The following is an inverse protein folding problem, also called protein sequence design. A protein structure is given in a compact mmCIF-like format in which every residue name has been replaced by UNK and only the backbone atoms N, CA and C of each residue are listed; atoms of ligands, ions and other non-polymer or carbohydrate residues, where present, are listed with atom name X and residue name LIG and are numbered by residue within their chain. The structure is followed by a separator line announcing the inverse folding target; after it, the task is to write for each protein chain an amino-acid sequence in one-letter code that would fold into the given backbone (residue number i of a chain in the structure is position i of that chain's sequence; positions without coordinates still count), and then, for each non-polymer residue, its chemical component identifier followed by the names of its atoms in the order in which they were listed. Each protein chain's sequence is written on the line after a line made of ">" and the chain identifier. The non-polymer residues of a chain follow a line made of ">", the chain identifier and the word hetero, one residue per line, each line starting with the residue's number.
data_IF_649022657836
#
_entry.id   IF_649022657836
#
_cell.length_a   1.000
_cell.length_b   1.000
_cell.length_c   1.000
_cell.angle_alpha   90.00
_cell.angle_beta   90.00
_cell.angle_gamma   90.00
#
_symmetry.space_group_name_H-M   'P 1'
#
loop_
_entity.id
_entity.type
_entity.pdbx_description
1 polymer ?
#
# COMPACT_ATOMS: atom_id res chain seq x y z
N UNK A 1 1.10 -11.36 -14.11
CA UNK A 1 2.51 -12.33 -13.13
C UNK A 1 3.59 -11.87 -14.28
N UNK A 2 4.25 -11.60 -15.62
CA UNK A 2 5.41 -10.90 -15.65
C UNK A 2 5.41 -10.03 -15.30
N UNK A 3 5.00 -8.49 -14.97
CA UNK A 3 5.25 -7.39 -14.83
C UNK A 3 5.61 -7.19 -13.34
N UNK A 4 5.16 -8.26 -12.44
CA UNK A 4 5.07 -8.45 -11.12
C UNK A 4 6.59 -9.03 -11.08
N UNK A 5 6.82 -10.24 -11.98
CA UNK A 5 8.48 -10.95 -11.39
C UNK A 5 9.18 -9.68 -12.38
N UNK A 6 8.96 -8.80 -12.80
CA UNK A 6 10.09 -8.00 -13.09
C UNK A 6 9.97 -6.85 -11.68
N UNK A 7 8.85 -6.79 -11.35
CA UNK A 7 8.76 -5.52 -10.58
C UNK A 7 9.90 -6.11 -9.33
N UNK A 8 10.03 -7.22 -8.88
CA UNK A 8 10.29 -8.04 -8.41
C UNK A 8 11.44 -8.22 -8.26
N UNK A 9 12.32 -8.64 -9.05
CA UNK A 9 14.16 -7.90 -9.63
C UNK A 9 14.54 -6.55 -9.33
N UNK A 10 13.77 -5.66 -9.32
CA UNK A 10 14.03 -4.21 -9.19
C UNK A 10 15.04 -4.57 -7.69
N UNK A 11 16.16 -3.48 -7.63
CA UNK A 11 17.32 -3.99 -6.59
C UNK A 11 16.90 -3.17 -5.00
N UNK A 12 15.42 -2.43 -5.52
CA UNK A 12 15.17 -1.39 -4.67
C UNK A 12 14.09 -1.97 -4.08
N UNK A 13 13.39 -3.56 -4.58
CA UNK A 13 12.10 -4.26 -4.43
C UNK A 13 12.35 -4.32 -2.78
N UNK A 14 13.41 -5.06 -2.42
CA UNK A 14 13.65 -5.27 -0.70
C UNK A 14 13.52 -3.87 0.08
N UNK A 15 13.84 -2.79 -0.17
CA UNK A 15 13.43 -1.55 0.88
C UNK A 15 12.16 -1.56 0.65
N UNK A 16 11.36 -2.10 -0.34
CA UNK A 16 9.86 -1.46 0.01
C UNK A 16 8.76 -2.40 0.19
N UNK A 17 9.25 -3.45 1.14
CA UNK A 17 8.39 -4.48 1.36
C UNK A 17 6.78 -4.60 0.75
N UNK A 18 6.77 -4.45 -0.36
CA UNK A 18 5.87 -4.43 -1.13
C UNK A 18 6.51 -4.29 -2.81
N UNK A 19 5.83 -5.33 -3.46
CA UNK A 19 6.37 -5.15 -4.72
C UNK A 19 5.05 -5.31 -5.63
N UNK A 20 5.07 -3.99 -6.50
CA UNK A 20 3.81 -3.27 -7.00
C UNK A 20 3.65 -3.72 -8.37
N UNK A 21 3.07 -3.04 -9.38
CA UNK A 21 2.77 -2.63 -10.62
C UNK A 21 1.57 -1.64 -10.96
N UNK A 22 2.11 -0.76 -11.12
CA UNK A 22 1.25 0.13 -11.64
C UNK A 22 -0.02 0.06 -12.76
N UNK A 23 -1.36 0.19 -12.29
CA UNK A 23 -2.66 -0.06 -13.19
C UNK A 23 -2.77 0.93 -14.41
N UNK A 24 -2.88 1.39 -15.31
CA UNK A 24 -3.09 2.74 -15.80
C UNK A 24 -3.74 2.16 -17.35
N UNK A 25 -4.86 3.42 -17.64
CA UNK A 25 -5.50 3.74 -18.77
C UNK A 25 -5.28 4.10 -20.07
N UNK A 26 -4.61 4.05 -21.09
CA UNK A 26 -3.93 4.35 -22.40
C UNK A 26 -4.81 5.85 -22.43
N UNK A 27 -5.54 6.15 -22.04
CA UNK A 27 -6.34 7.44 -22.42
C UNK A 27 -5.65 8.68 -21.23
N UNK A 28 -5.39 8.03 -20.34
CA UNK A 28 -4.45 9.09 -19.33
C UNK A 28 -3.42 8.80 -18.96
N UNK A 29 -2.22 8.69 -20.18
CA UNK A 29 -0.93 8.61 -20.58
C UNK A 29 0.22 9.33 -19.33
N UNK A 30 -0.11 10.88 -19.02
CA UNK A 30 0.29 12.01 -18.40
C UNK A 30 0.30 11.76 -16.82
N UNK A 31 -0.73 10.91 -16.39
CA UNK A 31 -1.26 11.06 -14.87
C UNK A 31 -0.91 9.45 -14.82
N UNK A 32 -0.81 8.64 -15.33
CA UNK A 32 -0.58 7.15 -15.13
C UNK A 32 -1.57 6.44 -14.28
N UNK A 33 -2.98 6.97 -14.43
CA UNK A 33 -4.02 6.78 -13.54
C UNK A 33 -4.90 5.71 -14.51
N UNK A 34 -6.19 4.61 -13.69
CA UNK A 34 -7.08 4.38 -14.15
C UNK A 34 -8.26 5.11 -14.96
N UNK A 35 -8.38 5.98 -13.89
CA UNK A 35 -9.40 7.45 -14.25
C UNK A 35 -8.99 8.23 -14.31
N UNK A 36 -10.05 9.41 -14.62
CA UNK A 36 -9.66 10.84 -14.38
C UNK A 36 -8.85 11.03 -12.93
N UNK A 37 -8.98 10.44 -11.82
CA UNK A 37 -9.34 10.67 -10.46
C UNK A 37 -8.29 9.26 -9.68
N UNK A 38 -8.93 8.24 -10.15
CA UNK A 38 -8.59 7.46 -9.48
C UNK A 38 -7.12 6.45 -9.73
N UNK A 39 -6.59 6.11 -8.66
CA UNK A 39 -5.32 5.20 -9.22
C UNK A 39 -5.38 3.95 -8.44
N UNK A 40 -4.55 2.75 -9.14
CA UNK A 40 -4.85 1.95 -8.62
C UNK A 40 -2.88 0.99 -8.77
N UNK A 41 -2.64 -0.27 -8.15
CA UNK A 41 -1.69 -0.92 -8.36
C UNK A 41 -2.13 -2.30 -8.16
N UNK A 42 -1.70 -3.36 -8.49
CA UNK A 42 -1.48 -4.91 -8.62
C UNK A 42 0.07 -4.97 -7.57
N UNK A 43 -0.15 -5.55 -6.58
CA UNK A 43 0.84 -5.66 -5.50
C UNK A 43 0.59 -7.12 -5.19
N UNK A 44 1.77 -7.31 -4.56
CA UNK A 44 2.07 -8.72 -3.65
C UNK A 44 2.71 -8.31 -2.44
N UNK A 45 2.62 -8.67 -1.51
CA UNK A 45 2.95 -8.76 0.25
C UNK A 45 3.88 -10.29 0.51
N UNK A 46 4.78 -10.03 -0.12
CA UNK A 46 5.76 -11.33 0.06
C UNK A 46 5.37 -12.26 1.89
N UNK A 47 6.30 -13.56 1.81
CA UNK A 47 6.21 -13.69 2.99
C UNK A 47 6.94 -13.33 3.91
N UNK A 48 6.55 -13.15 5.45
CA UNK A 48 7.58 -12.37 6.55
C UNK A 48 7.91 -10.14 5.93
N UNK A 49 6.71 -10.25 5.44
CA UNK A 49 6.81 -8.59 4.82
C UNK A 49 5.83 -7.86 6.14
N UNK A 50 6.72 -6.78 6.80
CA UNK A 50 6.40 -5.79 7.47
C UNK A 50 6.85 -4.79 7.63
N UNK A 51 5.44 -3.88 6.60
CA UNK A 51 6.10 -2.84 5.98
C UNK A 51 6.02 -1.50 6.96
N UNK A 52 6.97 -1.07 6.88
CA UNK A 52 6.97 0.47 7.68
C UNK A 52 5.55 1.35 7.57
N UNK A 53 5.28 1.99 8.78
CA UNK A 53 4.90 2.52 8.51
C UNK A 53 4.19 3.85 7.44
N UNK A 54 3.17 4.08 7.03
CA UNK A 54 3.69 5.32 6.50
C UNK A 54 2.13 5.91 6.13
N UNK A 55 1.75 6.80 5.64
CA UNK A 55 0.48 7.61 5.51
C UNK A 55 0.22 8.82 4.12
N UNK A 56 -0.87 8.88 3.58
CA UNK A 56 -1.19 9.77 2.66
C UNK A 56 -2.39 10.73 2.37
N UNK A 57 -2.87 11.69 1.60
CA UNK A 57 -3.67 12.66 1.96
C UNK A 57 -4.70 11.83 1.06
N UNK A 58 -4.42 11.01 0.29
CA UNK A 58 -5.80 10.00 -0.58
C UNK A 58 -5.95 9.54 0.78
N UNK A 59 -7.59 8.68 0.18
CA UNK A 59 -8.08 7.67 0.75
C UNK A 59 -7.47 6.12 -0.14
N UNK A 60 -7.29 4.94 0.63
CA UNK A 60 -6.73 3.68 0.00
C UNK A 60 -8.28 3.14 0.45
N UNK A 61 -9.27 2.29 -0.77
CA UNK A 61 -9.43 1.19 -0.74
C UNK A 61 -8.63 -0.07 -1.27
N UNK A 62 -8.38 -0.80 -0.17
CA UNK A 62 -7.74 -2.07 -0.27
C UNK A 62 -7.91 -3.05 -0.74
N UNK A 63 -8.43 -3.73 -1.98
CA UNK A 63 -9.15 -5.06 -2.63
C UNK A 63 -8.09 -6.09 -2.27
N UNK A 64 -8.27 -6.73 -1.31
CA UNK A 64 -7.41 -8.29 -1.41
C UNK A 64 -8.07 -9.48 -1.88
N UNK A 65 -7.48 -9.29 -2.85
CA UNK A 65 -7.45 -10.41 -4.10
C UNK A 65 -7.34 -11.89 -3.44
N UNK A 66 -5.87 -12.33 -2.76
CA UNK A 66 -6.04 -13.55 -2.04
C UNK A 66 -4.92 -13.63 -1.09
N UNK A 67 -5.49 -14.02 -0.14
CA UNK A 67 -4.73 -14.11 1.28
C UNK A 67 -4.82 -15.21 1.88
N UNK A 68 -3.83 -15.63 2.67
CA UNK A 68 -3.80 -16.72 3.36
C UNK A 68 -4.28 -16.07 5.18
N UNK A 69 -4.74 -16.78 6.30
CA UNK A 69 -4.88 -16.00 7.94
C UNK A 69 -3.36 -15.49 8.26
N UNK A 70 -3.01 -14.80 8.77
CA UNK A 70 -2.03 -14.82 9.54
C UNK A 70 -1.29 -12.90 8.33
N UNK A 71 -2.37 -12.76 7.02
CA UNK A 71 -2.47 -11.47 6.65
C UNK A 71 -2.83 -10.00 7.24
N UNK A 72 -2.46 -8.97 7.44
CA UNK A 72 -3.29 -7.83 8.63
C UNK A 72 -2.86 -6.94 7.53
N UNK A 73 -3.55 -5.35 7.96
CA UNK A 73 -2.97 -3.98 8.24
C UNK A 73 -3.05 -3.41 9.30
N UNK A 74 -2.09 -2.98 10.19
CA UNK A 74 -2.65 -1.79 11.49
C UNK A 74 -2.90 -0.55 10.85
N UNK A 75 -3.75 0.26 11.66
CA UNK A 75 -4.03 1.39 11.21
C UNK A 75 -4.14 2.71 12.32
N UNK A 76 -3.44 3.25 12.35
CA UNK A 76 -3.66 4.56 13.37
C UNK A 76 -3.40 5.61 13.04
N UNK A 77 -4.27 6.66 13.99
CA UNK A 77 -4.13 8.41 13.44
C UNK A 77 -2.84 8.93 13.46
N UNK A 78 -1.85 8.25 15.02
CA UNK A 78 -0.35 8.87 14.64
C UNK A 78 0.47 7.70 14.77
N UNK A 79 1.38 8.43 14.83
CA UNK A 79 2.72 7.57 15.16
C UNK A 79 3.77 8.72 16.16
N UNK A 80 4.13 7.66 17.05
CA UNK A 80 5.36 7.99 17.87
C UNK A 80 6.90 9.17 17.20
N UNK A 81 7.41 9.44 18.18
CA UNK A 81 8.72 9.90 17.77
C UNK A 81 9.62 8.67 16.87
N UNK A 82 9.52 7.33 16.89
CA UNK A 82 10.07 6.37 16.63
C UNK A 82 9.73 5.88 15.03
N UNK A 83 8.28 6.46 15.16
CA UNK A 83 7.29 5.96 13.92
C UNK A 83 6.72 4.77 14.45
N UNK A 84 6.60 4.23 15.84
CA UNK A 84 5.61 3.20 15.61
C UNK A 84 4.21 3.91 15.62
N UNK A 85 3.38 3.15 15.29
CA UNK A 85 1.49 3.39 15.39
C UNK A 85 1.32 3.24 16.51
N UNK A 86 0.23 4.42 17.20
CA UNK A 86 0.31 4.45 18.51
C UNK A 86 -1.44 4.12 18.61
N UNK A 87 -1.49 3.22 19.25
CA UNK A 87 -3.34 2.45 19.17
C UNK A 87 -3.58 2.17 18.29
N UNK A 88 -3.05 1.20 17.11
CA UNK A 88 -3.24 0.92 15.61
C UNK A 88 -4.74 0.05 16.58
N UNK A 89 -5.46 0.30 15.20
CA UNK A 89 -6.55 -1.05 14.78
C UNK A 89 -6.08 -2.00 13.87
N UNK A 90 -6.07 -3.55 14.37
CA UNK A 90 -6.07 -4.38 13.49
C UNK A 90 -6.89 -4.67 12.27
N UNK A 91 -6.46 -4.45 11.48
CA UNK A 91 -7.44 -5.00 10.05
C UNK A 91 -6.80 -6.68 9.58
N UNK A 92 -7.45 -7.78 10.22
CA UNK A 92 -7.53 -9.01 9.18
C UNK A 92 -7.48 -8.96 7.95
N UNK A 93 -7.42 -9.88 7.15
CA UNK A 93 -7.19 -9.60 5.76
C UNK A 93 -8.29 -10.77 5.57
N UNK A 94 -8.99 -10.83 4.79
CA UNK A 94 -9.62 -11.89 3.85
C UNK A 94 -9.54 -12.18 2.46
N UNK A 95 -9.58 -13.30 1.82
CA UNK A 95 -9.49 -13.31 0.43
C UNK A 95 -10.79 -12.77 0.04
N UNK A 96 -10.90 -11.61 -1.16
CA UNK A 96 -11.85 -10.88 -1.69
C UNK A 96 -12.23 -10.16 -0.85
N UNK A 97 -11.79 -9.68 0.24
CA UNK A 97 -12.39 -8.77 1.12
C UNK A 97 -12.03 -7.20 1.01
N UNK A 98 -12.51 -6.21 1.25
CA UNK A 98 -12.11 -5.07 1.33
C UNK A 98 -11.79 -4.03 2.56
N UNK A 99 -10.70 -3.32 2.69
CA UNK A 99 -10.93 -2.42 4.02
C UNK A 99 -10.47 -1.02 3.09
N UNK A 100 -10.89 0.30 3.62
CA UNK A 100 -10.34 1.08 3.76
C UNK A 100 -9.64 2.24 5.24
N UNK A 101 -8.49 2.75 4.06
CA UNK A 101 -7.19 3.45 5.01
C UNK A 101 -7.95 4.99 4.95
N UNK A 102 -8.12 6.04 5.89
CA UNK A 102 -8.87 7.16 5.77
C UNK A 102 -7.63 7.96 5.40
N UNK A 103 -8.04 9.19 4.75
CA UNK A 103 -7.21 10.25 4.37
C UNK A 103 -5.84 10.78 5.82
N UNK A 104 -4.84 10.71 5.58
CA UNK A 104 -3.82 10.99 6.34
C UNK A 104 -3.72 10.20 7.35
N UNK A 105 -4.28 9.41 7.55
CA UNK A 105 -3.92 7.93 8.72
C UNK A 105 -2.86 6.92 8.28
N UNK A 106 -1.81 6.49 9.20
CA UNK A 106 -0.87 5.39 9.13
C UNK A 106 -1.59 4.39 9.50
N UNK A 107 -0.79 4.07 8.27
CA UNK A 107 -0.64 2.38 8.42
C UNK A 107 0.20 1.55 7.75
N UNK A 108 0.48 0.20 7.88
CA UNK A 108 1.44 -1.03 7.51
C UNK A 108 1.01 -2.47 7.33
N UNK A 109 1.50 -2.99 6.02
CA UNK A 109 1.05 -4.03 5.71
C UNK A 109 1.74 -5.15 6.26
N UNK A 110 1.15 -6.78 6.64
CA UNK A 110 2.14 -7.48 7.49
C UNK A 110 1.45 -8.93 6.68
N UNK A 111 2.59 -9.52 6.68
CA UNK A 111 2.06 -11.05 6.00
C UNK A 111 2.79 -12.47 7.04
N UNK A 112 2.30 -12.80 8.04
CA UNK A 112 2.74 -13.83 8.70
C UNK A 112 2.21 -14.84 8.23
N UNK A 113 1.53 -14.93 7.05
CA UNK A 113 0.84 -15.96 6.64
C UNK A 113 1.62 -17.19 6.09
N UNK A 114 2.97 -17.05 5.60
CA UNK A 114 3.61 -18.07 5.16
C UNK A 114 3.90 -18.59 3.70
N UNK A 115 2.42 -17.72 3.27
CA UNK A 115 2.39 -17.70 1.87
C UNK A 115 2.46 -16.17 1.31
N UNK A 116 2.76 -15.94 -0.23
CA UNK A 116 2.51 -14.37 -0.57
C UNK A 116 1.05 -14.20 -1.00
N UNK A 117 0.57 -12.89 -0.20
CA UNK A 117 -0.54 -12.63 -0.57
C UNK A 117 -1.04 -10.96 -1.79
N UNK A 118 -1.72 -11.35 -2.41
CA UNK A 118 -2.49 -10.51 -3.33
C UNK A 118 -3.02 -9.54 -2.78
N UNK A 119 -2.89 -7.94 -3.21
CA UNK A 119 -4.24 -7.02 -2.81
C UNK A 119 -3.96 -5.51 -4.41
N UNK A 120 -4.85 -5.15 -4.35
CA UNK A 120 -5.35 -4.01 -5.62
C UNK A 120 -5.50 -2.56 -4.62
N UNK A 121 -4.52 -1.19 -4.18
CA UNK A 121 -4.81 -0.37 -3.44
C UNK A 121 -5.87 0.10 -4.57
N UNK A 122 -6.74 0.79 -4.51
CA UNK A 122 -7.64 1.89 -5.50
C UNK A 122 -7.23 3.29 -4.26
N UNK A 123 -6.76 4.16 -4.76
CA UNK A 123 -6.92 5.45 -4.60
C UNK A 123 -7.40 6.77 -5.13
N UNK A 124 -7.93 7.85 -4.47
CA UNK A 124 -7.85 9.06 -5.45
C UNK A 124 -6.85 9.93 -5.91
N UNK A 125 -5.58 9.01 -5.38
CA UNK A 125 -4.64 9.67 -5.46
C UNK A 125 -4.29 10.65 -7.05
N UNK A 126 -4.72 10.30 -8.02
CA UNK A 126 -4.51 10.97 -9.08
C UNK A 126 -5.11 11.92 -8.83
N UNK A 127 -6.72 12.61 -8.58
CA UNK A 127 -6.78 13.87 -7.87
C UNK A 127 -5.49 14.70 -7.07
N UNK A 128 -5.52 14.22 -5.78
CA UNK A 128 -4.66 14.93 -5.08
C UNK A 128 -3.27 15.00 -5.99
N UNK A 129 -3.08 14.20 -7.29
CA UNK A 129 -1.54 15.03 -7.75
C UNK A 129 -2.18 15.83 -8.63
N UNK A 130 -2.72 15.98 -9.10
CA UNK A 130 -3.24 17.33 -9.93
C UNK A 130 -3.36 18.56 -9.05
N UNK A 131 -3.84 18.48 -7.57
CA UNK A 131 -4.17 19.04 -6.96
C UNK A 131 -2.52 19.82 -5.91
N UNK A 132 -1.44 18.74 -6.46
CA UNK A 132 -0.65 18.86 -5.47
C UNK A 132 -0.90 18.64 -4.23
N UNK A 133 -2.00 17.98 -3.57
CA UNK A 133 -2.15 17.67 -1.82
C UNK A 133 -1.79 16.28 -1.63
N UNK A 134 -1.13 15.50 -2.67
CA UNK A 134 -0.73 13.90 -2.25
C UNK A 134 -0.48 13.83 -0.73
N UNK A 135 0.97 14.52 -0.54
CA UNK A 135 1.53 14.61 0.67
C UNK A 135 1.56 12.91 1.01
N UNK A 136 2.72 12.26 0.48
CA UNK A 136 3.10 10.88 0.76
C UNK A 136 4.25 10.86 1.70
N UNK A 137 3.99 10.41 3.23
CA UNK A 137 4.84 10.52 4.35
C UNK A 137 5.04 9.18 4.61
N UNK A 138 6.19 8.65 4.60
CA UNK A 138 7.14 7.57 5.33
C UNK A 138 7.92 7.79 6.46
N UNK A 139 7.59 7.21 7.53
CA UNK A 139 8.32 7.03 8.34
C UNK A 139 10.12 6.58 8.35
N UNK A 140 11.09 7.40 8.18
CA UNK A 140 12.38 6.72 8.34
C UNK A 140 12.36 6.26 9.47
N UNK A 141 12.82 4.72 9.42
CA UNK A 141 13.52 4.71 10.71
C UNK A 141 14.92 5.15 10.38
N UNK A 142 15.54 6.32 11.97
CA UNK A 142 16.51 6.74 11.72
C UNK A 142 18.06 5.20 11.70
N UNK A 143 18.35 4.83 10.54
CA UNK A 143 18.70 4.32 9.88
C UNK A 143 20.67 5.14 10.44
N UNK A 144 21.36 5.26 11.27
CA UNK A 144 22.66 5.87 12.08
C UNK A 144 23.84 4.86 11.68
#
# INVERSE_FOLDING_TARGET
>A
QAALAQAACDPLAAQRSRISVLLTNTHFPQTLTITHVLWAMLGILPVGANQLPHAHKSVALDLIIDCKPGCYTLVAEKVDSEGNLIDPIKVPWESAGAFITPPGWWHSHHNESGQIAYLMPIQDAGLHTHLRTLDIQFHRSSVV
#
